data_IF_242962610956
#
_entry.id   IF_242962610956
#
_cell.length_a   1.000
_cell.length_b   1.000
_cell.length_c   1.000
_cell.angle_alpha   90.00
_cell.angle_beta   90.00
_cell.angle_gamma   90.00
#
_symmetry.space_group_name_H-M   'P 1'
#
loop_
_entity.id
_entity.type
_entity.pdbx_description
1 polymer ?
#
# COMPACT_ATOMS: atom_id res chain seq x y z
N UNK A 1 19.75 -2.95 -27.81
CA UNK A 1 18.62 -3.13 -27.05
C UNK A 1 17.80 -4.69 -26.36
N UNK A 2 18.21 -5.43 -27.87
CA UNK A 2 17.81 -6.78 -27.91
C UNK A 2 17.90 -8.08 -26.46
N UNK A 3 19.13 -7.63 -26.00
CA UNK A 3 20.05 -8.30 -24.87
C UNK A 3 19.60 -8.47 -23.68
N UNK A 4 19.31 -7.17 -23.52
CA UNK A 4 18.77 -6.72 -21.90
C UNK A 4 17.49 -7.09 -21.43
N UNK A 5 16.47 -6.93 -22.08
CA UNK A 5 15.17 -8.26 -22.33
C UNK A 5 15.73 -9.76 -22.15
N UNK A 6 16.50 -10.36 -23.53
CA UNK A 6 16.56 -11.84 -22.91
C UNK A 6 17.09 -12.04 -21.88
N UNK A 7 18.67 -11.42 -21.03
CA UNK A 7 19.13 -11.41 -20.00
C UNK A 7 17.53 -11.47 -18.60
N UNK A 8 17.20 -10.73 -19.21
CA UNK A 8 15.83 -10.41 -17.77
C UNK A 8 14.80 -11.13 -17.62
N UNK A 9 14.23 -11.99 -19.01
CA UNK A 9 13.40 -13.02 -19.04
C UNK A 9 14.21 -14.20 -18.36
N UNK A 10 15.76 -14.55 -18.59
CA UNK A 10 16.52 -15.57 -18.19
C UNK A 10 16.88 -15.41 -16.53
N UNK A 11 16.75 -14.58 -16.20
CA UNK A 11 17.08 -13.97 -14.61
C UNK A 11 16.03 -14.55 -14.15
N UNK A 12 14.84 -14.03 -14.73
CA UNK A 12 13.26 -14.55 -14.29
C UNK A 12 13.03 -15.59 -14.09
N UNK A 13 13.51 -16.48 -15.12
CA UNK A 13 13.20 -17.93 -15.31
C UNK A 13 14.09 -18.39 -14.04
N UNK A 14 15.17 -18.54 -14.00
CA UNK A 14 16.27 -18.47 -13.09
C UNK A 14 15.43 -18.38 -11.37
N UNK A 15 15.37 -17.31 -11.39
CA UNK A 15 14.87 -16.79 -10.06
C UNK A 15 13.50 -17.60 -9.63
N UNK A 16 12.29 -18.04 -10.68
CA UNK A 16 11.08 -18.91 -10.96
C UNK A 16 11.41 -20.23 -10.15
N UNK A 17 12.23 -20.86 -10.93
CA UNK A 17 13.07 -22.67 -10.92
C UNK A 17 13.46 -22.42 -9.16
N UNK A 18 14.33 -21.33 -8.78
CA UNK A 18 15.03 -21.52 -7.19
C UNK A 18 13.80 -21.44 -6.35
N UNK A 19 12.53 -20.40 -6.47
CA UNK A 19 11.25 -20.45 -5.66
C UNK A 19 10.90 -21.71 -5.54
N UNK A 20 10.28 -22.67 -7.22
CA UNK A 20 9.85 -23.85 -6.93
C UNK A 20 10.81 -25.07 -6.58
N UNK A 21 11.56 -24.87 -6.89
CA UNK A 21 13.00 -26.18 -6.29
C UNK A 21 12.84 -25.84 -4.23
N UNK A 22 12.82 -24.42 -4.04
CA UNK A 22 13.08 -24.63 -2.77
C UNK A 22 11.09 -24.95 -2.05
N UNK A 23 10.33 -24.53 -2.46
CA UNK A 23 9.15 -24.57 -2.27
C UNK A 23 8.25 -26.53 -2.43
N UNK A 24 9.18 -27.02 -3.44
CA UNK A 24 8.78 -27.98 -3.40
C UNK A 24 9.43 -29.09 -2.16
N UNK A 25 10.78 -28.75 -1.36
CA UNK A 25 11.17 -29.47 -0.30
C UNK A 25 10.28 -28.52 1.07
N UNK A 26 9.96 -27.28 0.87
CA UNK A 26 9.48 -26.83 1.97
C UNK A 26 7.95 -28.01 2.00
N UNK A 27 7.19 -27.92 1.11
CA UNK A 27 5.86 -28.95 1.24
C UNK A 27 6.42 -30.11 1.70
N UNK A 28 7.68 -30.72 1.22
CA UNK A 28 7.89 -32.05 2.30
C UNK A 28 7.67 -31.81 3.37
N UNK A 29 8.78 -30.66 3.87
CA UNK A 29 8.48 -30.43 5.55
C UNK A 29 6.86 -29.75 6.08
N UNK A 30 6.53 -29.68 5.18
CA UNK A 30 5.19 -29.26 5.79
C UNK A 30 4.69 -30.80 5.85
N UNK A 31 4.44 -31.65 5.05
CA UNK A 31 3.63 -33.20 5.00
C UNK A 31 4.22 -33.64 6.40
N UNK A 32 5.45 -33.58 6.43
CA UNK A 32 6.17 -34.28 7.74
C UNK A 32 6.13 -33.27 8.81
N UNK A 33 5.11 -32.66 8.87
CA UNK A 33 5.66 -31.45 10.47
C UNK A 33 6.40 -31.38 10.68
N UNK A 34 7.98 -30.92 9.95
CA UNK A 34 8.76 -30.31 9.87
C UNK A 34 9.28 -28.91 9.93
N UNK A 35 8.72 -28.26 11.29
CA UNK A 35 8.86 -27.11 11.10
C UNK A 35 10.41 -26.32 10.52
N UNK A 36 11.01 -26.93 11.25
CA UNK A 36 12.65 -26.77 11.08
C UNK A 36 13.16 -26.37 9.60
N UNK A 37 12.72 -27.25 8.91
CA UNK A 37 13.06 -27.38 7.44
C UNK A 37 11.95 -26.43 6.57
N UNK A 38 10.87 -26.72 6.66
CA UNK A 38 9.92 -25.67 6.35
C UNK A 38 10.11 -24.02 6.30
N UNK A 39 10.70 -23.53 7.82
CA UNK A 39 11.08 -22.22 7.85
C UNK A 39 12.58 -22.02 6.75
N UNK A 40 13.56 -22.98 7.24
CA UNK A 40 14.90 -22.75 6.16
C UNK A 40 14.00 -22.39 4.68
N UNK A 41 13.49 -23.75 4.29
CA UNK A 41 13.23 -23.64 2.88
C UNK A 41 12.42 -22.64 2.35
N UNK A 42 11.65 -22.09 3.30
CA UNK A 42 10.76 -21.05 3.03
C UNK A 42 11.59 -19.72 2.86
N UNK A 43 12.90 -19.45 4.14
CA UNK A 43 14.14 -18.30 3.80
C UNK A 43 14.64 -18.31 2.84
N UNK A 44 14.64 -19.75 2.16
CA UNK A 44 16.04 -19.96 0.86
C UNK A 44 14.58 -19.52 -0.47
N UNK A 45 13.38 -19.86 -0.56
CA UNK A 45 12.44 -19.68 -1.36
C UNK A 45 12.59 -18.00 -1.23
N UNK A 46 11.90 -17.24 -0.32
CA UNK A 46 11.97 -15.84 -0.42
C UNK A 46 13.46 -14.94 -0.56
N UNK A 47 14.66 -15.82 -0.67
CA UNK A 47 15.41 -15.18 -0.86
C UNK A 47 16.09 -14.76 -2.13
N UNK A 48 14.65 -15.38 -3.23
CA UNK A 48 14.87 -14.56 -4.56
C UNK A 48 14.16 -13.66 -4.86
N UNK A 49 13.01 -12.90 -3.87
CA UNK A 49 12.92 -12.02 -4.35
C UNK A 49 13.71 -10.80 -3.91
N UNK A 50 14.94 -11.11 -3.22
CA UNK A 50 16.10 -10.17 -3.05
C UNK A 50 16.92 -9.79 -4.45
N UNK A 51 16.51 -10.02 -5.57
CA UNK A 51 16.83 -9.53 -7.14
C UNK A 51 16.83 -8.05 -6.85
N UNK A 52 17.71 -7.37 -7.74
CA UNK A 52 17.52 -6.41 -8.21
C UNK A 52 17.75 -6.28 -9.72
N UNK A 53 17.32 -7.58 -10.35
CA UNK A 53 18.15 -7.47 -11.47
C UNK A 53 16.61 -7.60 -12.85
N UNK A 54 15.42 -6.97 -12.23
CA UNK A 54 14.17 -7.55 -12.57
C UNK A 54 13.44 -5.60 -12.73
N UNK A 55 12.80 -5.81 -14.17
CA UNK A 55 12.09 -4.57 -13.64
C UNK A 55 10.50 -4.86 -13.17
N UNK A 56 10.13 -3.77 -12.59
CA UNK A 56 8.46 -4.17 -11.88
C UNK A 56 7.90 -5.21 -12.39
N UNK A 57 7.47 -5.33 -13.71
CA UNK A 57 6.65 -6.21 -13.96
C UNK A 57 7.05 -7.83 -13.81
N UNK A 58 8.86 -8.00 -14.29
CA UNK A 58 8.94 -9.06 -14.04
C UNK A 58 9.51 -9.15 -12.49
N UNK A 59 9.49 -8.38 -11.60
CA UNK A 59 9.71 -8.53 -10.40
C UNK A 59 7.85 -9.08 -9.87
N UNK A 60 6.94 -8.45 -10.48
CA UNK A 60 5.46 -8.79 -10.05
C UNK A 60 4.99 -10.31 -10.33
N UNK A 61 5.78 -10.59 -11.48
CA UNK A 61 5.79 -11.96 -11.71
C UNK A 61 6.71 -12.99 -11.15
N UNK A 62 8.07 -12.99 -10.50
CA UNK A 62 8.61 -13.60 -9.31
C UNK A 62 7.76 -13.60 -7.81
N UNK A 63 7.76 -12.56 -7.78
CA UNK A 63 6.55 -11.61 -6.48
C UNK A 63 5.19 -13.34 -6.41
N UNK A 64 4.57 -12.65 -7.30
CA UNK A 64 3.37 -13.95 -7.50
C UNK A 64 3.84 -15.36 -7.75
N UNK A 65 4.73 -15.84 -7.64
CA UNK A 65 4.97 -17.06 -7.07
C UNK A 65 5.77 -17.11 -5.94
N UNK A 66 5.95 -16.38 -5.47
CA UNK A 66 6.25 -16.62 -3.74
C UNK A 66 5.19 -16.67 -2.68
N UNK A 67 4.31 -15.67 -3.48
CA UNK A 67 2.93 -15.33 -2.86
C UNK A 67 2.56 -16.32 -2.72
N UNK A 68 2.10 -17.12 -3.77
CA UNK A 68 1.02 -18.34 -3.75
C UNK A 68 1.53 -19.57 -2.97
N UNK A 69 3.29 -19.57 -2.67
CA UNK A 69 3.44 -20.09 -1.69
C UNK A 69 3.76 -19.74 -0.34
N UNK A 70 3.44 -18.55 0.59
CA UNK A 70 3.38 -17.78 1.34
C UNK A 70 1.96 -18.45 1.80
N UNK A 71 0.92 -18.48 1.30
CA UNK A 71 -0.64 -18.91 1.82
C UNK A 71 -0.32 -19.75 1.98
N UNK A 72 0.22 -21.12 1.41
CA UNK A 72 0.14 -22.44 2.02
C UNK A 72 0.92 -22.39 2.93
N UNK A 73 2.29 -21.68 3.53
CA UNK A 73 2.75 -21.96 4.77
C UNK A 73 1.99 -21.15 5.76
N UNK A 74 1.40 -20.39 5.52
CA UNK A 74 0.30 -19.17 6.50
C UNK A 74 -0.52 -20.43 7.14
N UNK A 75 -1.68 -21.45 6.22
CA UNK A 75 -2.22 -22.51 6.40
C UNK A 75 -1.48 -23.14 7.42
N UNK A 76 0.00 -23.55 7.24
CA UNK A 76 0.70 -24.36 8.33
C UNK A 76 1.05 -23.93 9.52
N UNK A 77 1.49 -22.74 9.58
CA UNK A 77 1.42 -21.99 11.02
C UNK A 77 0.15 -21.84 11.73
N UNK A 78 -0.86 -21.69 11.02
CA UNK A 78 -2.54 -21.62 12.00
C UNK A 78 -2.66 -22.81 12.28
N UNK A 79 -1.99 -24.05 12.09
CA UNK A 79 -2.06 -25.50 12.67
C UNK A 79 -1.53 -25.74 13.47
N UNK A 80 -1.14 -25.13 15.01
CA UNK A 80 -0.75 -25.52 15.99
C UNK A 80 -0.10 -26.87 16.62
N UNK A 81 -0.93 -27.87 16.26
CA UNK A 81 -0.82 -29.26 16.22
C UNK A 81 0.23 -30.16 15.20
N UNK A 82 0.52 -29.43 14.44
CA UNK A 82 1.08 -29.71 12.91
C UNK A 82 2.61 -29.51 13.79
N UNK A 83 3.21 -28.30 14.06
CA UNK A 83 4.65 -27.83 14.80
C UNK A 83 4.58 -27.83 16.42
N UNK A 84 3.80 -28.11 16.93
CA UNK A 84 3.96 -28.17 18.17
C UNK A 84 4.38 -26.76 18.99
N UNK A 85 4.70 -25.84 18.45
CA UNK A 85 5.52 -24.41 18.91
C UNK A 85 4.05 -23.73 19.38
N UNK A 86 4.40 -22.73 20.10
CA UNK A 86 2.89 -21.53 20.21
C UNK A 86 3.40 -20.40 19.30
N UNK A 87 2.02 -19.61 19.11
CA UNK A 87 2.14 -18.57 17.86
C UNK A 87 3.47 -17.87 18.57
N UNK A 88 3.34 -17.22 19.55
CA UNK A 88 4.56 -16.53 20.38
C UNK A 88 5.89 -16.74 19.83
N UNK A 89 5.79 -18.15 20.28
CA UNK A 89 7.73 -18.50 19.78
C UNK A 89 7.96 -18.72 18.47
N UNK A 90 7.09 -18.87 17.32
CA UNK A 90 6.90 -19.27 16.00
C UNK A 90 7.37 -17.63 15.27
N UNK A 91 6.68 -16.31 16.35
CA UNK A 91 6.96 -14.97 15.89
C UNK A 91 8.67 -14.59 16.21
N UNK A 92 8.70 -14.91 17.00
CA UNK A 92 10.38 -15.10 17.48
C UNK A 92 11.32 -15.69 16.70
N UNK A 93 10.59 -17.13 16.43
CA UNK A 93 11.86 -17.88 15.38
C UNK A 93 11.51 -17.21 14.08
N UNK A 94 11.29 -16.59 13.45
CA UNK A 94 11.05 -16.48 12.15
C UNK A 94 12.52 -15.30 12.50
N UNK A 95 12.57 -14.37 12.95
CA UNK A 95 12.81 -13.06 13.41
C UNK A 95 14.66 -13.58 12.58
N UNK A 96 14.83 -14.62 13.23
CA UNK A 96 16.12 -15.59 13.10
C UNK A 96 16.83 -15.68 12.17
N UNK A 97 15.68 -15.46 10.60
CA UNK A 97 15.57 -15.44 9.28
C UNK A 97 17.81 -14.54 9.33
N UNK A 98 18.75 -14.73 8.69
CA UNK A 98 19.15 -14.22 8.51
C UNK A 98 19.06 -12.87 7.65
N UNK A 99 18.84 -12.97 6.26
CA UNK A 99 18.44 -12.12 5.52
C UNK A 99 16.72 -11.81 5.92
N UNK A 100 17.25 -10.19 5.94
CA UNK A 100 16.57 -8.88 6.45
C UNK A 100 14.88 -9.47 5.69
N UNK A 101 14.80 -9.28 4.36
CA UNK A 101 13.73 -9.60 3.29
C UNK A 101 12.52 -10.84 3.25
N UNK A 102 13.54 -12.21 3.28
CA UNK A 102 12.66 -13.28 3.70
C UNK A 102 11.91 -13.03 5.71
N UNK A 103 13.15 -12.64 6.54
CA UNK A 103 12.71 -12.57 7.75
C UNK A 103 11.41 -12.09 7.73
N UNK A 104 10.82 -10.31 6.91
CA UNK A 104 10.32 -9.71 7.09
C UNK A 104 8.73 -10.42 6.65
N UNK A 105 9.25 -11.19 5.37
CA UNK A 105 7.84 -11.92 4.68
C UNK A 105 7.36 -12.98 5.72
N UNK A 106 8.28 -13.87 6.26
CA UNK A 106 7.93 -14.76 7.08
C UNK A 106 6.90 -13.97 8.71
N UNK A 107 7.66 -13.22 9.27
CA UNK A 107 7.21 -12.40 10.06
C UNK A 107 5.35 -11.85 9.70
N UNK A 108 5.68 -11.18 9.02
CA UNK A 108 4.22 -10.92 8.54
C UNK A 108 3.28 -11.96 8.35
N UNK A 109 3.84 -13.25 7.39
CA UNK A 109 2.30 -14.07 7.41
C UNK A 109 2.06 -14.77 9.01
N UNK A 110 3.40 -14.96 9.57
CA UNK A 110 3.26 -15.14 11.04
C UNK A 110 2.26 -14.35 12.07
N UNK A 111 2.76 -13.05 11.86
CA UNK A 111 1.85 -12.00 12.57
C UNK A 111 0.88 -12.11 11.91
N UNK A 112 0.00 -12.43 10.64
CA UNK A 112 -0.89 -12.51 10.74
C UNK A 112 -2.03 -13.46 11.47
N UNK A 113 -1.51 -14.25 11.42
CA UNK A 113 -1.89 -15.77 12.49
C UNK A 113 -1.69 -15.26 14.10
N UNK A 114 -1.08 -14.35 14.42
CA UNK A 114 -0.89 -13.94 15.52
C UNK A 114 -1.87 -13.21 15.98
N UNK A 115 -2.72 -12.16 15.00
CA UNK A 115 -3.53 -12.11 15.50
C UNK A 115 -4.89 -12.44 15.60
N UNK A 116 -4.67 -13.34 14.43
CA UNK A 116 -6.06 -14.25 14.58
C UNK A 116 -6.38 -15.04 15.40
N UNK A 117 -4.92 -15.49 16.35
CA UNK A 117 -5.16 -16.27 17.52
C UNK A 117 -5.26 -15.66 18.98
N UNK A 118 -5.43 -14.11 18.91
CA UNK A 118 -6.01 -13.10 19.93
C UNK A 118 -4.78 -13.63 21.14
N UNK A 119 -3.77 -13.90 20.93
CA UNK A 119 -3.07 -14.20 21.94
C UNK A 119 -2.18 -13.07 21.66
N UNK A 120 -2.28 -11.74 20.78
CA UNK A 120 -1.80 -10.42 21.21
C UNK A 120 -2.63 -9.89 20.41
N UNK A 121 -2.97 -8.25 21.09
CA UNK A 121 -4.05 -7.21 20.13
C UNK A 121 -3.94 -7.21 19.04
N UNK A 122 -4.63 -7.07 17.96
CA UNK A 122 -3.89 -6.45 16.87
C UNK A 122 -3.58 -5.23 16.60
N UNK A 123 -3.73 -4.31 17.10
CA UNK A 123 -3.11 -2.77 17.13
C UNK A 123 -1.13 -2.98 17.29
N UNK A 124 -1.23 -3.75 18.50
CA UNK A 124 0.46 -4.11 18.49
C UNK A 124 1.28 -4.95 17.99
N UNK A 125 0.40 -5.74 17.32
CA UNK A 125 1.06 -6.98 16.28
C UNK A 125 1.12 -6.00 14.69
N UNK A 126 0.02 -5.59 14.43
CA UNK A 126 0.08 -4.26 13.20
C UNK A 126 0.99 -3.05 12.88
N UNK A 127 1.00 -2.73 14.67
CA UNK A 127 2.02 -1.74 14.69
C UNK A 127 3.68 -1.54 14.73
N UNK A 128 3.90 -3.03 15.41
CA UNK A 128 5.39 -3.91 15.25
C UNK A 128 5.52 -4.16 13.56
N UNK A 129 4.76 -4.83 13.02
CA UNK A 129 5.00 -5.22 11.79
C UNK A 129 5.57 -3.95 10.68
N UNK A 130 4.28 -3.01 10.99
CA UNK A 130 4.70 -1.47 10.00
C UNK A 130 5.53 -1.17 9.76
N UNK A 131 6.31 -1.25 11.48
CA UNK A 131 7.97 -0.60 11.94
C UNK A 131 9.09 -0.95 11.50
N UNK A 132 8.76 -2.36 11.71
CA UNK A 132 9.70 -3.60 10.86
C UNK A 132 10.11 -3.94 10.07
N UNK A 133 8.74 -3.41 9.03
CA UNK A 133 9.03 -3.03 7.42
C UNK A 133 9.55 -1.68 7.01
N UNK A 134 10.09 -0.83 7.72
CA UNK A 134 11.33 0.31 7.40
C UNK A 134 12.24 -0.22 7.09
N UNK A 135 13.03 -1.43 7.73
CA UNK A 135 13.93 -2.30 7.50
C UNK A 135 14.47 -2.26 5.89
N UNK A 136 13.12 -2.46 5.02
CA UNK A 136 13.82 -2.69 3.91
C UNK A 136 13.19 -1.48 2.75
N UNK A 137 14.52 -0.61 2.30
CA UNK A 137 14.27 0.83 2.01
C UNK A 137 15.08 0.95 0.85
N UNK A 138 14.69 -0.75 -0.21
CA UNK A 138 14.67 -0.77 -1.52
C UNK A 138 13.38 -0.38 -2.62
N UNK A 139 13.10 -0.02 -3.20
CA UNK A 139 11.97 0.94 -3.58
C UNK A 139 11.18 -0.27 -4.08
N UNK A 140 11.18 -1.09 -5.02
CA UNK A 140 10.64 -2.13 -5.45
C UNK A 140 10.42 -3.38 -3.83
N UNK A 141 11.49 -3.77 -3.24
CA UNK A 141 11.27 -4.48 -2.81
C UNK A 141 10.52 -4.77 -1.47
N UNK A 142 10.42 -3.15 -1.48
CA UNK A 142 9.51 -2.38 0.05
C UNK A 142 8.35 -2.11 -0.32
N UNK A 143 7.78 -1.85 -1.19
CA UNK A 143 6.40 -1.29 -2.26
C UNK A 143 6.05 -2.81 -2.12
N UNK A 144 6.61 -3.92 -2.72
CA UNK A 144 5.97 -5.85 -2.97
C UNK A 144 5.75 -5.95 -1.45
N UNK A 145 6.79 -5.94 -0.40
CA UNK A 145 6.96 -6.44 1.19
C UNK A 145 5.77 -5.68 2.02
N UNK A 146 5.36 -4.31 1.60
CA UNK A 146 4.06 -3.51 2.15
C UNK A 146 2.81 -3.40 2.01
N UNK A 147 2.85 -3.95 0.48
CA UNK A 147 1.54 -4.61 -0.46
C UNK A 147 1.40 -6.41 -0.19
N UNK A 148 2.50 -6.59 0.30
CA UNK A 148 1.82 -8.15 0.83
C UNK A 148 1.57 -7.69 2.82
N UNK A 149 2.21 -6.75 3.41
CA UNK A 149 1.33 -6.41 4.80
C UNK A 149 0.40 -6.17 4.34
N UNK A 150 -0.07 -5.21 3.78
CA UNK A 150 -1.35 -4.26 3.60
C UNK A 150 -2.80 -5.44 3.40
N UNK A 151 -2.08 -6.39 2.26
CA UNK A 151 -3.38 -7.51 1.41
C UNK A 151 -3.10 -8.56 3.08
N UNK A 152 -2.03 -8.85 4.09
CA UNK A 152 -2.64 -10.05 5.17
C UNK A 152 -3.42 -9.45 6.14
N UNK A 153 -3.03 -8.27 6.02
CA UNK A 153 -3.45 -7.06 7.29
C UNK A 153 -5.23 -6.97 7.30
N UNK A 154 -5.53 -7.15 6.06
CA UNK A 154 -6.91 -6.11 5.86
C UNK A 154 -7.95 -6.77 6.76
N UNK A 155 -8.18 -8.35 6.84
CA UNK A 155 -8.67 -9.29 7.44
C UNK A 155 -9.25 -8.37 8.81
N UNK A 156 -7.99 -7.94 9.37
CA UNK A 156 -7.70 -8.16 10.84
C UNK A 156 -7.23 -6.69 11.06
N UNK A 157 -7.65 -5.77 10.45
CA UNK A 157 -8.05 -4.62 11.11
C UNK A 157 -9.04 -3.98 12.34
N UNK A 158 -8.73 -3.29 13.35
CA UNK A 158 -8.91 -3.20 14.65
C UNK A 158 -10.43 -2.27 13.79
N UNK A 159 -11.57 -2.51 13.68
CA UNK A 159 -12.49 -1.99 12.94
C UNK A 159 -14.19 -1.76 13.77
N UNK A 160 -14.88 -0.64 13.89
CA UNK A 160 -16.40 -0.95 14.01
C UNK A 160 -16.92 -1.96 13.86
N UNK A 161 -17.36 -2.90 14.73
CA UNK A 161 -18.15 -4.44 14.58
C UNK A 161 -16.74 -5.49 13.91
N UNK A 162 -15.60 -5.17 13.94
CA UNK A 162 -14.33 -6.40 13.96
C UNK A 162 -14.86 -7.01 14.80
N UNK A 163 -13.81 -8.34 14.36
CA UNK A 163 -13.44 -9.26 15.56
C UNK A 163 -12.63 -9.27 16.79
N UNK A 164 -11.57 -7.77 16.21
CA UNK A 164 -10.48 -7.32 16.55
C UNK A 164 -10.69 -5.83 17.21
N UNK A 165 -11.91 -5.11 17.67
CA UNK A 165 -12.76 -4.42 17.85
C UNK A 165 -12.49 -4.37 19.65
N UNK A 166 -11.18 -3.30 19.90
CA UNK A 166 -10.67 -3.06 21.17
C UNK A 166 -11.15 -2.27 21.96
N UNK A 167 -10.18 -1.21 22.77
CA UNK A 167 -10.51 0.16 23.39
C UNK A 167 -11.20 1.13 22.69
N UNK A 168 -11.10 2.40 22.97
CA UNK A 168 -12.58 3.61 22.50
C UNK A 168 -11.45 3.75 21.42
N UNK A 169 -9.99 3.47 21.36
CA UNK A 169 -9.28 4.27 19.76
C UNK A 169 -8.84 3.25 18.93
N UNK A 170 -9.79 2.15 18.63
CA UNK A 170 -9.40 0.94 17.89
C UNK A 170 -9.47 1.42 16.04
N UNK A 171 -10.32 2.03 16.05
CA UNK A 171 -10.37 2.73 14.95
C UNK A 171 -8.99 3.68 14.35
N UNK A 172 -8.96 4.45 15.13
CA UNK A 172 -7.54 5.65 14.89
C UNK A 172 -6.56 4.46 14.55
N UNK A 173 -6.41 3.26 15.42
CA UNK A 173 -4.88 2.41 15.51
C UNK A 173 -5.01 1.90 13.90
N UNK A 174 -5.87 1.58 13.36
CA UNK A 174 -6.40 1.17 11.98
C UNK A 174 -5.80 2.05 10.70
N UNK A 175 -6.35 3.29 11.34
CA UNK A 175 -6.18 4.71 10.38
C UNK A 175 -4.64 4.93 10.51
N UNK A 176 -4.46 4.95 11.64
CA UNK A 176 -2.48 5.10 11.47
C UNK A 176 -1.48 4.02 11.07
N UNK A 177 -2.35 2.75 10.93
CA UNK A 177 -1.36 1.50 10.46
C UNK A 177 -1.27 2.21 9.33
N UNK A 178 -2.92 1.96 8.65
CA UNK A 178 -2.78 2.35 6.88
C UNK A 178 -2.13 3.52 6.34
N UNK A 179 -2.07 4.58 6.83
CA UNK A 179 -1.61 5.82 6.86
C UNK A 179 0.03 5.97 7.04
N UNK A 180 0.79 5.05 8.06
CA UNK A 180 1.82 4.80 8.15
C UNK A 180 2.42 3.70 6.83
N UNK A 181 1.86 2.42 6.15
CA UNK A 181 2.30 2.30 5.33
C UNK A 181 1.87 2.84 3.78
N UNK A 182 0.91 3.54 3.97
CA UNK A 182 1.03 4.81 2.91
C UNK A 182 2.09 5.90 2.88
N UNK A 183 2.84 6.00 3.57
CA UNK A 183 3.55 7.16 3.87
C UNK A 183 4.71 6.78 2.98
N UNK A 184 4.91 5.41 4.19
CA UNK A 184 6.25 4.66 3.66
C UNK A 184 6.57 4.04 1.85
N UNK A 185 5.24 3.45 1.83
CA UNK A 185 5.09 3.34 -0.19
C UNK A 185 5.17 4.69 -0.63
N UNK A 186 4.57 5.76 -0.24
CA UNK A 186 4.78 6.83 -1.28
C UNK A 186 6.12 7.64 -0.97
N UNK A 187 7.02 6.84 -0.19
CA UNK A 187 8.57 7.68 -0.06
C UNK A 187 9.20 6.63 -0.99
N UNK A 188 8.67 5.53 -0.83
CA UNK A 188 9.73 4.46 -1.29
C UNK A 188 9.14 4.79 -3.04
N UNK A 189 8.28 4.91 -3.32
CA UNK A 189 7.58 5.07 -4.91
C UNK A 189 8.42 6.36 -5.44
N UNK A 190 8.15 7.27 -4.89
CA UNK A 190 8.98 8.73 -5.39
C UNK A 190 10.47 8.62 -5.47
N UNK A 191 11.06 7.84 -4.31
CA UNK A 191 11.95 7.32 -3.96
C UNK A 191 12.85 6.66 -5.47
N UNK A 192 12.38 5.87 -6.12
CA UNK A 192 12.33 4.96 -8.05
C UNK A 192 13.02 6.27 -8.97
N UNK A 193 12.28 7.55 -8.84
CA UNK A 193 12.91 8.53 -9.71
C UNK A 193 13.71 8.98 -9.64
N UNK A 194 15.26 8.89 -9.04
CA UNK A 194 16.44 9.44 -8.48
C UNK A 194 16.96 8.22 -8.70
N UNK A 195 16.81 7.12 -8.69
CA UNK A 195 17.28 5.54 -9.02
C UNK A 195 17.66 5.78 -10.21
N UNK A 196 19.65 5.63 -9.69
CA UNK A 196 20.71 5.38 -11.00
C UNK A 196 20.56 6.64 -12.12
N UNK A 197 21.37 6.56 -13.63
CA UNK A 197 21.71 7.56 -13.95
C UNK A 197 20.64 8.15 -14.68
N UNK A 198 20.65 9.57 -15.16
CA UNK A 198 19.68 10.75 -15.35
C UNK A 198 18.87 10.25 -17.05
N UNK A 199 20.15 9.08 -17.81
CA UNK A 199 19.46 8.96 -19.21
C UNK A 199 18.01 8.14 -19.33
N UNK A 200 17.93 7.41 -17.80
CA UNK A 200 16.90 6.03 -17.96
C UNK A 200 15.76 7.09 -17.37
N UNK A 201 15.23 8.31 -17.10
CA UNK A 201 14.28 8.55 -16.26
C UNK A 201 12.94 7.94 -17.15
N UNK A 202 12.64 8.58 -18.73
CA UNK A 202 11.32 7.79 -19.01
C UNK A 202 10.99 6.68 -18.97
N UNK A 203 11.94 5.62 -19.02
CA UNK A 203 11.82 4.18 -18.35
C UNK A 203 11.76 4.31 -16.80
N UNK A 204 12.39 5.38 -15.90
CA UNK A 204 11.79 4.71 -14.57
C UNK A 204 10.39 5.61 -14.71
N UNK A 205 10.02 6.48 -15.08
CA UNK A 205 8.34 6.80 -15.19
C UNK A 205 7.39 5.83 -15.19
N UNK A 206 7.73 5.31 -16.34
CA UNK A 206 6.81 3.94 -16.59
C UNK A 206 7.15 2.90 -15.87
N UNK A 207 7.62 2.83 -15.00
CA UNK A 207 8.02 1.87 -14.18
C UNK A 207 7.63 2.10 -12.93
N UNK A 208 7.53 3.74 -12.85
CA UNK A 208 6.39 4.17 -11.32
C UNK A 208 5.48 4.05 -11.56
N UNK A 209 4.41 4.18 -13.20
CA UNK A 209 3.77 4.30 -13.18
C UNK A 209 2.59 2.72 -13.13
N UNK A 210 3.42 1.97 -13.43
CA UNK A 210 3.54 0.27 -13.37
C UNK A 210 3.12 -0.45 -11.90
N UNK A 211 3.88 0.88 -11.03
CA UNK A 211 3.42 0.25 -9.69
C UNK A 211 2.52 1.32 -8.87
N UNK A 212 2.11 2.02 -9.18
CA UNK A 212 1.14 3.15 -8.67
C UNK A 212 -0.14 3.09 -7.85
N UNK A 213 -0.27 1.82 -8.28
CA UNK A 213 -1.64 1.58 -8.25
C UNK A 213 -1.54 0.39 -6.21
N UNK A 214 -0.08 -0.24 -6.14
CA UNK A 214 0.72 -0.88 -4.69
C UNK A 214 0.15 0.33 -3.49
N UNK A 215 0.55 1.89 -4.35
CA UNK A 215 0.50 3.00 -3.17
C UNK A 215 -1.03 2.93 -3.40
N UNK A 216 -1.80 3.41 -4.16
CA UNK A 216 -3.13 4.04 -4.55
C UNK A 216 -4.05 2.79 -3.40
N UNK A 217 -3.91 1.31 -3.16
CA UNK A 217 -4.44 0.55 -2.43
C UNK A 217 -4.60 0.95 -1.01
N UNK A 218 -4.18 1.63 -0.55
CA UNK A 218 -4.04 1.94 0.81
C UNK A 218 -5.08 3.05 1.04
N UNK A 219 -5.45 3.80 -0.09
CA UNK A 219 -6.25 4.96 0.30
C UNK A 219 -7.75 4.31 -0.26
N UNK A 220 -8.10 3.05 -0.77
CA UNK A 220 -8.84 2.27 -1.00
C UNK A 220 -9.27 1.29 0.41
N UNK A 221 -8.04 1.27 1.04
CA UNK A 221 -8.41 0.47 2.08
C UNK A 221 -8.88 1.59 3.37
N UNK A 222 -8.65 2.61 3.21
CA UNK A 222 -8.94 3.68 4.34
C UNK A 222 -10.16 4.04 3.98
N UNK A 223 -10.83 4.12 3.00
CA UNK A 223 -12.16 3.94 2.32
C UNK A 223 -13.38 3.11 3.01
N UNK A 224 -12.66 2.00 3.30
CA UNK A 224 -13.51 0.73 3.67
C UNK A 224 -13.25 0.20 5.12
N UNK A 225 -12.36 1.47 5.59
CA UNK A 225 -12.95 0.73 7.32
C UNK A 225 -14.39 1.97 7.76
N UNK A 226 -15.12 1.02 8.10
CA UNK A 226 -16.37 1.48 8.43
C UNK A 226 -16.24 2.45 9.96
N UNK A 227 -15.64 2.72 10.64
CA UNK A 227 -15.21 3.29 11.52
C UNK A 227 -14.51 5.13 10.68
N UNK A 228 -13.81 4.85 9.27
CA UNK A 228 -14.01 6.41 8.77
C UNK A 228 -14.58 6.95 8.42
N UNK A 229 -15.99 7.65 9.33
CA UNK A 229 -16.98 8.41 8.75
C UNK A 229 -16.34 9.90 8.10
N UNK A 230 -17.22 10.77 8.34
CA UNK A 230 -17.26 12.26 7.40
C UNK A 230 -16.09 13.18 8.54
N UNK A 231 -16.57 12.72 9.68
CA UNK A 231 -15.66 13.68 10.83
C UNK A 231 -14.11 12.91 11.13
N UNK A 232 -13.77 11.82 11.04
CA UNK A 232 -12.78 11.11 10.80
C UNK A 232 -11.63 11.48 9.75
N UNK A 233 -12.58 11.55 8.35
CA UNK A 233 -12.28 11.86 6.80
C UNK A 233 -12.13 13.04 7.02
N UNK A 234 -12.35 14.19 7.21
CA UNK A 234 -12.00 15.64 7.69
C UNK A 234 -11.52 15.63 8.02
N UNK A 235 -11.01 15.86 9.44
CA UNK A 235 -10.19 15.79 10.38
C UNK A 235 -8.76 15.32 10.44
N UNK A 236 -8.84 14.17 10.03
CA UNK A 236 -7.43 13.31 10.39
C UNK A 236 -7.41 12.74 8.57
N UNK A 237 -7.79 12.00 8.18
CA UNK A 237 -7.30 11.16 6.98
C UNK A 237 -7.22 12.19 5.64
N UNK A 238 -7.94 13.01 5.32
CA UNK A 238 -7.70 13.48 4.30
C UNK A 238 -6.49 14.39 4.11
N UNK A 239 -6.20 15.45 5.69
CA UNK A 239 -5.07 15.95 6.01
C UNK A 239 -3.69 15.78 5.78
N UNK A 240 -4.03 14.50 6.34
CA UNK A 240 -2.66 13.70 6.65
C UNK A 240 -2.42 13.08 4.78
N UNK A 241 -3.29 12.56 3.83
CA UNK A 241 -3.03 12.11 3.28
C UNK A 241 -2.40 13.27 1.96
N UNK A 242 -3.34 14.48 2.13
CA UNK A 242 -2.70 15.72 1.53
C UNK A 242 -1.43 15.93 1.64
N UNK A 243 -0.88 16.22 3.43
CA UNK A 243 0.64 16.66 3.48
C UNK A 243 1.55 15.75 2.72
N UNK A 244 1.03 14.16 2.57
CA UNK A 244 2.03 13.33 2.27
C UNK A 244 2.07 13.83 0.50
N UNK A 245 0.98 13.98 -0.15
CA UNK A 245 0.89 14.49 -1.47
C UNK A 245 1.51 15.93 -1.74
N UNK A 246 1.35 16.63 -0.96
CA UNK A 246 2.08 18.24 -0.92
C UNK A 246 3.27 18.31 -1.14
N UNK A 247 3.55 17.05 0.17
CA UNK A 247 5.54 16.93 0.56
C UNK A 247 6.14 16.20 -0.21
N UNK A 248 5.49 15.33 -1.36
CA UNK A 248 6.69 14.33 -1.95
C UNK A 248 6.81 15.09 -3.49
N UNK A 249 6.39 16.26 -3.61
CA UNK A 249 7.23 17.09 -4.60
C UNK A 249 7.47 16.56 -6.16
N UNK A 250 6.40 15.29 -6.49
CA UNK A 250 6.92 15.19 -7.26
C UNK A 250 5.27 14.91 -8.28
N UNK A 251 5.35 14.98 -9.56
CA UNK A 251 4.71 15.38 -10.57
C UNK A 251 3.55 14.08 -10.50
N UNK A 252 4.01 12.81 -10.95
CA UNK A 252 4.09 11.43 -10.94
C UNK A 252 2.92 11.33 -9.63
N UNK A 253 3.26 11.23 -8.44
CA UNK A 253 2.67 10.51 -7.56
C UNK A 253 1.54 12.00 -6.93
N UNK A 254 1.58 13.20 -7.01
CA UNK A 254 0.65 14.39 -6.89
C UNK A 254 -0.63 14.02 -7.89
N UNK A 255 0.06 13.68 -9.16
CA UNK A 255 -1.38 13.76 -10.27
C UNK A 255 -1.92 12.53 -9.73
N UNK A 256 -1.04 11.44 -9.70
CA UNK A 256 -2.04 10.10 -9.55
C UNK A 256 -2.85 9.55 -7.81
N UNK A 257 -2.39 10.83 -6.96
CA UNK A 257 -2.48 10.38 -5.80
C UNK A 257 -4.00 11.49 -5.56
N UNK A 258 -3.89 12.52 -6.27
CA UNK A 258 -5.30 13.88 -6.08
C UNK A 258 -6.07 12.84 -7.04
N UNK A 259 -6.11 12.29 -7.87
CA UNK A 259 -6.76 11.73 -9.05
C UNK A 259 -7.72 10.10 -7.91
N UNK A 260 -6.12 9.35 -7.07
CA UNK A 260 -7.20 8.37 -6.68
C UNK A 260 -7.96 9.01 -5.54
N UNK A 261 -7.57 9.95 -4.58
CA UNK A 261 -8.66 10.48 -3.86
C UNK A 261 -9.76 10.80 -4.04
N UNK A 262 -10.28 11.22 -5.09
CA UNK A 262 -11.31 11.63 -6.00
C UNK A 262 -12.10 10.48 -6.44
N UNK A 263 -11.22 9.02 -6.66
CA UNK A 263 -11.74 7.98 -7.05
C UNK A 263 -12.66 7.28 -5.89
N UNK A 264 -11.72 7.03 -4.80
CA UNK A 264 -11.93 5.82 -3.82
C UNK A 264 -12.85 6.82 -3.03
N UNK A 265 -12.93 7.96 -2.50
CA UNK A 265 -13.84 8.41 -1.30
C UNK A 265 -15.23 8.39 -2.08
N UNK A 266 -16.20 8.74 -1.08
CA UNK A 266 -17.35 9.12 -0.93
C UNK A 266 -17.84 10.63 -1.81
N UNK A 267 -18.88 10.68 -2.73
CA UNK A 267 -19.07 12.36 -2.66
C UNK A 267 -19.42 13.09 -2.13
N UNK A 268 -20.62 12.29 -0.65
CA UNK A 268 -20.51 13.07 0.49
C UNK A 268 -18.98 13.90 1.02
N UNK A 269 -18.29 12.93 0.90
CA UNK A 269 -16.89 13.51 1.71
C UNK A 269 -16.25 14.41 1.09
N UNK A 270 -16.45 14.97 -0.46
CA UNK A 270 -15.33 15.81 -0.92
C UNK A 270 -16.75 16.90 -1.34
N UNK A 271 -17.49 16.80 -1.27
CA UNK A 271 -18.61 17.95 -1.05
C UNK A 271 -17.64 19.23 0.33
N UNK A 272 -18.08 17.61 1.63
CA UNK A 272 -17.86 18.61 2.86
C UNK A 272 -16.33 18.87 2.85
N UNK A 273 -15.23 18.26 2.21
CA UNK A 273 -14.25 18.61 2.39
C UNK A 273 -13.35 19.82 1.10
N UNK A 274 -14.05 20.10 0.03
CA UNK A 274 -13.83 20.99 -1.15
C UNK A 274 -13.01 21.66 -0.99
N UNK A 275 -13.25 22.62 0.21
CA UNK A 275 -12.10 23.53 0.35
C UNK A 275 -10.71 23.04 1.13
N UNK A 276 -10.53 22.09 1.78
CA UNK A 276 -9.58 21.20 1.80
C UNK A 276 -8.93 21.13 0.82
N UNK A 277 -9.70 20.21 0.12
CA UNK A 277 -8.89 19.81 -1.54
C UNK A 277 -8.51 19.98 -2.24
N UNK A 278 -9.28 21.51 -2.18
CA UNK A 278 -9.01 22.65 -3.60
C UNK A 278 -7.58 23.06 -2.86
N UNK A 279 -7.36 23.27 -1.75
CA UNK A 279 -6.46 24.53 -1.26
C UNK A 279 -5.04 23.41 -1.35
N UNK A 280 -5.10 22.46 -1.76
CA UNK A 280 -3.83 21.01 -1.89
C UNK A 280 -3.48 22.03 -3.33
N UNK A 281 -4.73 21.97 -3.94
CA UNK A 281 -4.21 21.87 -5.82
C UNK A 281 -3.33 23.28 -6.38
N UNK A 282 -2.93 24.39 -5.43
CA UNK A 282 -2.19 25.18 -5.77
C UNK A 282 -0.58 25.37 -5.01
N UNK A 283 -0.25 23.75 -4.12
CA UNK A 283 0.74 23.79 -3.58
C UNK A 283 1.18 22.15 -4.20
N UNK A 284 1.09 21.86 -5.14
CA UNK A 284 1.14 20.77 -6.06
C UNK A 284 2.44 21.34 -7.23
N UNK A 285 3.25 20.52 -7.91
CA UNK A 285 3.85 20.86 -8.73
C UNK A 285 3.41 21.63 -9.71
N UNK A 286 3.80 23.21 -10.46
CA UNK A 286 3.30 23.75 -11.54
C UNK A 286 2.99 22.71 -12.66
N UNK A 287 3.95 21.92 -12.92
CA UNK A 287 3.90 20.44 -14.09
C UNK A 287 2.83 19.37 -14.12
N UNK A 288 2.08 19.65 -12.45
CA UNK A 288 0.66 18.28 -12.48
C UNK A 288 -0.36 18.92 -13.39
N UNK A 289 -0.71 18.38 -13.92
CA UNK A 289 -1.74 18.54 -14.66
C UNK A 289 -3.56 18.69 -13.31
N UNK A 290 -3.10 19.57 -12.84
CA UNK A 290 -4.46 20.00 -12.02
C UNK A 290 -5.95 19.93 -12.83
N UNK A 291 -5.89 20.81 -13.98
CA UNK A 291 -7.19 21.08 -14.84
C UNK A 291 -7.71 19.87 -14.87
N UNK A 292 -7.01 18.62 -15.23
CA UNK A 292 -7.58 17.01 -15.28
C UNK A 292 -7.98 16.99 -14.20
N UNK A 293 -7.45 16.87 -12.75
CA UNK A 293 -7.92 16.93 -11.39
C UNK A 293 -9.33 17.70 -10.89
N UNK A 294 -9.43 18.53 -11.50
CA UNK A 294 -10.68 19.33 -11.48
C UNK A 294 -11.49 19.14 -11.85
N UNK A 295 -11.37 18.84 -13.19
CA UNK A 295 -12.54 18.60 -13.90
C UNK A 295 -13.14 16.91 -13.59
N UNK A 296 -12.66 16.08 -13.50
CA UNK A 296 -12.50 14.76 -12.82
C UNK A 296 -13.52 15.02 -11.58
N UNK A 297 -12.92 15.53 -10.88
CA UNK A 297 -14.22 16.23 -9.32
C UNK A 297 -15.29 16.60 -9.28
N UNK A 298 -15.24 18.23 -10.88
CA UNK A 298 -16.64 18.87 -11.33
C UNK A 298 -17.52 17.68 -12.03
N UNK A 299 -17.20 16.33 -12.88
CA UNK A 299 -17.98 15.74 -13.30
C UNK A 299 -18.55 14.54 -12.29
N UNK A 300 -17.71 14.32 -11.21
CA UNK A 300 -18.23 13.53 -10.01
C UNK A 300 -19.18 14.22 -9.32
N UNK A 301 -19.26 15.50 -8.72
CA UNK A 301 -19.90 16.39 -7.93
C UNK A 301 -21.45 16.77 -8.53
N UNK A 302 -21.08 17.18 -9.75
CA UNK A 302 -22.04 16.73 -11.04
C UNK A 302 -23.15 15.54 -11.23
N UNK A 303 -22.50 14.44 -11.47
CA UNK A 303 -23.39 13.71 -11.20
C UNK A 303 -23.94 13.23 -9.96
N UNK A 304 -23.68 13.10 -8.71
CA UNK A 304 -23.85 13.31 -7.35
C UNK A 304 -24.85 14.24 -6.90
N UNK A 305 -24.97 15.29 -7.98
CA UNK A 305 -26.02 16.64 -7.70
C UNK A 305 -27.10 15.99 -8.90
N UNK A 306 -26.96 15.55 -9.85
CA UNK A 306 -28.12 14.60 -10.63
C UNK A 306 -28.73 13.56 -10.44
N UNK A 307 -28.13 12.85 -9.83
CA UNK A 307 -28.39 11.45 -8.95
C UNK A 307 -29.81 11.50 -7.74
N UNK A 308 -29.09 12.98 -7.48
CA UNK A 308 -30.10 12.92 -5.43
C UNK A 308 -29.97 14.34 -5.50
N UNK A 309 -31.57 15.00 -5.94
CA UNK A 309 -32.31 16.49 -5.51
C UNK A 309 -32.25 17.05 -4.49
N UNK A 310 -31.94 16.22 -3.65
CA UNK A 310 -31.84 16.13 -1.81
C UNK A 310 -30.79 16.80 -1.61
N UNK A 311 -29.27 16.61 -2.60
CA UNK A 311 -28.27 17.24 -1.85
C UNK A 311 -27.73 18.55 -2.52
N UNK A 312 -28.66 19.21 -2.68
CA UNK A 312 -28.51 20.74 -3.61
C UNK A 312 -29.01 21.87 -2.73
N UNK A 313 -29.52 21.57 -1.62
CA UNK A 313 -28.76 22.40 -0.61
C UNK A 313 -27.93 22.13 0.65
N UNK A 314 -26.88 21.35 0.24
CA UNK A 314 -25.68 20.80 0.52
C UNK A 314 -24.51 21.62 0.11
N UNK A 315 -24.77 21.03 -1.07
CA UNK A 315 -24.29 22.05 -2.36
C UNK A 315 -23.93 23.83 -2.24
N UNK A 316 -25.15 24.54 -1.61
CA UNK A 316 -25.25 25.46 -1.54
C UNK A 316 -24.71 25.94 -0.12
N UNK A 317 -24.89 25.16 1.01
CA UNK A 317 -24.26 25.30 2.12
C UNK A 317 -23.02 25.22 1.78
N UNK A 318 -22.46 24.62 1.23
CA UNK A 318 -20.73 24.62 1.59
C UNK A 318 -20.20 25.27 0.20
N UNK A 319 -21.08 26.13 -0.82
CA UNK A 319 -20.71 27.21 -1.55
C UNK A 319 -19.73 26.36 -2.41
N UNK A 320 -20.37 25.33 -2.60
CA UNK A 320 -19.38 24.37 -3.79
C UNK A 320 -19.12 25.28 -5.13
N UNK A 321 -20.16 26.05 -5.78
CA UNK A 321 -19.59 26.38 -7.06
C UNK A 321 -18.86 27.92 -6.81
N UNK A 322 -19.02 28.19 -5.69
CA UNK A 322 -17.65 29.61 -5.48
C UNK A 322 -16.41 28.83 -5.14
N UNK A 323 -16.27 27.73 -4.67
CA UNK A 323 -14.73 27.49 -4.09
C UNK A 323 -14.26 26.70 -5.61
N UNK A 324 -15.31 26.05 -6.48
CA UNK A 324 -14.34 25.14 -7.34
C UNK A 324 -14.25 26.98 -8.63
N UNK A 325 -14.68 27.48 -8.74
CA UNK A 325 -14.42 28.57 -9.13
C UNK A 325 -13.42 29.38 -9.13
N UNK A 326 -13.12 29.79 -7.72
CA UNK A 326 -12.04 30.46 -6.97
C UNK A 326 -10.68 29.37 -6.72
N UNK A 327 -10.71 28.17 -6.95
CA UNK A 327 -9.96 27.21 -7.09
C UNK A 327 -8.94 27.21 -8.59
N UNK A 328 -10.29 26.90 -9.59
CA UNK A 328 -9.97 27.48 -11.05
C UNK A 328 -9.44 28.45 -11.10
N UNK A 329 -9.38 29.47 -10.27
CA UNK A 329 -8.61 31.17 -10.75
C UNK A 329 -7.49 30.80 -9.96
N UNK A 330 -7.12 30.36 -9.19
CA UNK A 330 -6.09 30.38 -8.57
C UNK A 330 -5.28 29.47 -9.53
N UNK A 331 -5.78 28.60 -9.82
CA UNK A 331 -4.69 27.66 -10.78
C UNK A 331 -4.24 28.46 -12.03
N UNK A 332 -5.10 28.58 -12.42
CA UNK A 332 -4.75 29.90 -13.67
C UNK A 332 -3.55 30.43 -13.84
N UNK A 333 -3.63 31.17 -12.21
CA UNK A 333 -2.96 32.04 -12.27
C UNK A 333 -1.40 31.28 -11.84
N UNK A 334 -0.81 30.09 -11.72
CA UNK A 334 -0.05 29.39 -11.71
C UNK A 334 0.73 29.14 -12.49
N UNK A 335 -0.14 29.00 -14.06
CA UNK A 335 0.07 28.41 -14.83
C UNK A 335 0.95 29.76 -15.70
N UNK A 336 0.44 30.67 -15.48
CA UNK A 336 1.29 32.35 -15.95
C UNK A 336 2.77 32.08 -15.59
N UNK A 337 3.19 32.17 -17.05
CA UNK A 337 4.88 32.71 -16.39
C UNK A 337 5.24 34.22 -15.94
N UNK A 338 5.75 34.13 -14.89
CA UNK A 338 6.66 35.42 -14.39
C UNK A 338 7.96 35.92 -15.25
#
# INVERSE_FOLDING_TARGET
MLNGTEDEEKWLAEGIAGIQHNAFYMHRALDSNNLREALKYSAQMLSELRTSKLSPHKYYELYMRAFDELKRLELFFKDDSKHGVSVVDLYELVQHAGNILPRLYLLCTVGSIYIKSKEAPAKEVLKDLVEMCRGVQHPIRGLFLRSYLAQISRDKLPDIGSEYEGDADTVMDAVDFVLQNFTEMNKLWVRMQHQGPGGVREKREKERSELQDLVGKNLHVLSQIEGVDLEMYKETVLPRVLEQVVNCKDDLAQYYLMDCIIQVFPDEYHLQTLETLLGACPQLQPTVDVKTVLSRLMDRLSNYAASSADVLPEFLQVEAFSKLSNAIGKVNQQELPH
#
